data_IF_837239268200
#
_entry.id   IF_837239268200
#
_cell.length_a   1.000
_cell.length_b   1.000
_cell.length_c   1.000
_cell.angle_alpha   90.00
_cell.angle_beta   90.00
_cell.angle_gamma   90.00
#
_symmetry.space_group_name_H-M   'P 1'
#
loop_
_entity.id
_entity.type
_entity.pdbx_description
1 polymer ?
#
# COMPACT_ATOMS: atom_id res chain seq x y z
N UNK A 1 18.48 49.90 13.70
CA UNK A 1 18.76 48.78 13.77
C UNK A 1 17.86 48.17 14.74
N UNK A 2 16.92 46.65 14.91
CA UNK A 2 15.68 46.49 15.42
C UNK A 2 16.25 45.67 16.42
N UNK A 3 16.14 45.88 17.88
CA UNK A 3 16.38 44.69 18.83
C UNK A 3 15.17 44.55 19.46
N UNK A 4 15.31 43.20 19.96
CA UNK A 4 14.18 42.30 20.22
C UNK A 4 13.49 43.58 21.51
N UNK A 5 11.72 43.07 21.92
CA UNK A 5 11.50 43.59 23.08
C UNK A 5 12.18 43.33 24.51
N UNK A 6 12.86 42.15 24.50
CA UNK A 6 13.58 41.10 25.58
C UNK A 6 15.11 42.50 26.08
N UNK A 7 15.32 42.15 24.29
CA UNK A 7 16.87 42.76 24.59
C UNK A 7 16.56 44.68 24.70
N UNK A 8 15.50 45.18 24.70
CA UNK A 8 15.08 46.50 25.02
C UNK A 8 15.25 46.62 26.56
N UNK A 9 14.11 45.69 27.10
CA UNK A 9 14.25 45.41 28.19
C UNK A 9 15.19 45.33 29.38
N UNK A 10 15.86 44.65 28.94
CA UNK A 10 17.52 44.22 29.27
C UNK A 10 18.44 45.21 29.45
N UNK A 11 18.24 46.08 28.37
CA UNK A 11 19.60 47.06 27.93
C UNK A 11 18.73 48.48 29.06
N UNK A 12 17.41 49.14 29.16
CA UNK A 12 16.97 50.00 29.81
C UNK A 12 16.56 49.31 31.14
N UNK A 13 16.45 48.08 31.80
CA UNK A 13 16.51 47.67 33.33
C UNK A 13 15.18 47.75 33.70
N UNK A 14 14.27 47.24 33.03
CA UNK A 14 12.70 47.51 32.84
C UNK A 14 12.16 45.99 32.39
N UNK A 15 11.41 45.77 33.07
CA UNK A 15 10.65 44.44 32.56
C UNK A 15 9.60 44.88 30.97
N UNK A 16 9.93 43.66 30.18
CA UNK A 16 9.96 43.37 28.87
C UNK A 16 8.27 44.46 28.72
N UNK A 17 7.21 44.17 29.71
CA UNK A 17 5.86 44.55 29.46
C UNK A 17 6.27 46.04 29.62
N UNK A 18 6.48 46.62 29.97
CA UNK A 18 6.74 47.91 30.69
C UNK A 18 7.54 48.44 29.31
N UNK A 19 8.57 48.01 28.31
CA UNK A 19 8.77 48.62 26.89
C UNK A 19 7.76 48.27 25.90
N UNK A 20 7.08 47.40 26.29
CA UNK A 20 5.83 46.96 25.65
C UNK A 20 4.83 48.06 25.36
N UNK A 21 4.67 48.65 26.30
CA UNK A 21 3.44 49.35 26.84
C UNK A 21 4.08 50.74 26.34
N UNK A 22 5.25 51.35 26.81
CA UNK A 22 5.48 52.19 26.01
C UNK A 22 6.14 52.57 24.15
N UNK A 23 5.95 51.64 23.74
CA UNK A 23 6.28 51.23 22.63
C UNK A 23 4.76 51.42 22.05
N UNK A 24 3.36 51.22 22.63
CA UNK A 24 2.10 51.13 22.28
C UNK A 24 1.94 52.82 22.32
N UNK A 25 2.12 53.29 23.44
CA UNK A 25 1.72 54.52 23.74
C UNK A 25 2.30 55.67 22.98
N UNK A 26 3.62 55.18 22.37
CA UNK A 26 4.26 56.10 21.75
C UNK A 26 4.19 55.92 20.37
N UNK A 27 3.17 54.64 19.63
CA UNK A 27 3.04 53.87 18.13
C UNK A 27 4.52 52.83 17.34
N UNK A 28 5.31 53.05 18.66
CA UNK A 28 6.60 52.20 17.85
C UNK A 28 6.29 51.07 17.83
N UNK A 29 6.70 49.88 16.84
CA UNK A 29 7.42 48.96 16.95
C UNK A 29 8.49 48.57 16.82
N UNK A 30 8.55 47.06 17.58
CA UNK A 30 9.85 46.65 17.46
C UNK A 30 10.15 46.23 16.28
N UNK A 31 11.24 45.25 15.76
CA UNK A 31 11.41 45.26 14.43
C UNK A 31 10.83 43.89 13.86
N UNK A 32 10.84 43.10 15.28
CA UNK A 32 10.37 41.82 15.31
C UNK A 32 8.66 41.39 15.47
N UNK A 33 7.97 42.53 15.76
CA UNK A 33 6.50 42.22 15.97
C UNK A 33 5.60 42.01 14.71
N UNK A 34 6.12 42.04 13.59
CA UNK A 34 5.59 41.69 12.69
C UNK A 34 5.82 39.90 12.59
N UNK A 35 6.64 39.42 13.19
CA UNK A 35 6.60 38.14 13.37
C UNK A 35 5.98 37.09 14.56
N UNK A 36 5.34 38.27 15.08
CA UNK A 36 4.31 37.80 16.08
C UNK A 36 2.86 38.22 15.75
N UNK A 37 2.77 38.64 14.38
CA UNK A 37 1.37 39.23 14.17
C UNK A 37 0.56 37.42 13.80
N UNK A 38 -0.33 37.41 14.42
CA UNK A 38 -1.04 36.46 14.42
C UNK A 38 -1.82 35.98 12.76
N UNK A 39 -1.32 35.59 12.27
CA UNK A 39 -1.62 35.05 10.87
C UNK A 39 -3.23 34.34 10.70
N UNK A 40 -3.87 35.31 10.03
CA UNK A 40 -5.36 35.04 9.74
C UNK A 40 -5.77 33.30 10.14
N UNK A 41 -7.31 33.48 9.64
CA UNK A 41 -7.89 31.88 9.25
C UNK A 41 -7.34 31.30 8.00
N UNK A 42 -6.52 30.50 8.22
CA UNK A 42 -6.78 29.59 6.57
C UNK A 42 -7.76 29.44 6.05
N UNK A 43 -8.19 29.72 4.68
CA UNK A 43 -8.79 29.51 3.74
C UNK A 43 -9.53 27.96 3.87
N UNK A 44 -11.03 28.19 4.22
CA UNK A 44 -11.13 26.87 4.12
C UNK A 44 -11.40 25.77 2.88
N UNK A 45 -11.81 26.59 2.03
CA UNK A 45 -12.24 26.06 0.07
C UNK A 45 -10.75 25.54 -0.18
N UNK A 46 -9.73 26.48 -0.05
CA UNK A 46 -8.23 25.98 -0.75
C UNK A 46 -7.99 24.93 0.41
N UNK A 47 -8.26 25.14 1.69
CA UNK A 47 -7.74 23.36 2.41
C UNK A 47 -8.72 22.19 2.22
N UNK A 48 -10.06 22.99 1.86
CA UNK A 48 -10.71 21.64 1.64
C UNK A 48 -10.00 20.95 -0.04
N UNK A 49 -9.83 21.97 -0.87
CA UNK A 49 -9.18 21.44 -2.41
C UNK A 49 -7.65 20.75 -2.26
N UNK A 50 -7.17 20.88 -0.97
CA UNK A 50 -5.86 19.99 -0.87
C UNK A 50 -6.19 18.96 0.11
N UNK A 51 -7.31 19.04 0.70
CA UNK A 51 -7.45 17.60 1.71
C UNK A 51 -8.17 16.94 0.30
N UNK A 52 -8.55 17.11 -0.74
CA UNK A 52 -9.81 16.05 -1.71
C UNK A 52 -8.89 15.76 -2.73
N UNK A 53 -7.67 16.33 -2.98
CA UNK A 53 -6.17 16.03 -3.76
C UNK A 53 -5.49 14.61 -3.15
N UNK A 54 -6.26 14.55 -1.95
CA UNK A 54 -5.28 13.26 -1.05
C UNK A 54 -3.78 13.68 -0.28
N UNK A 55 -3.37 14.83 -0.31
CA UNK A 55 -2.70 15.38 0.22
C UNK A 55 -1.97 15.12 1.74
N UNK A 56 -1.07 14.84 2.17
CA UNK A 56 -0.59 14.76 3.97
C UNK A 56 -0.77 16.14 4.28
N UNK A 57 -0.65 16.03 5.69
CA UNK A 57 -0.72 17.37 6.50
C UNK A 57 0.77 17.67 6.34
N UNK A 58 1.61 17.41 6.07
CA UNK A 58 3.25 17.56 5.34
C UNK A 58 3.18 18.45 4.34
N UNK A 59 2.43 17.54 3.03
CA UNK A 59 2.15 18.53 2.15
C UNK A 59 1.61 19.22 2.08
N UNK A 60 0.69 19.67 2.85
CA UNK A 60 -0.42 20.50 2.59
C UNK A 60 0.07 21.71 3.13
N UNK A 61 1.29 21.69 4.01
CA UNK A 61 1.57 22.73 5.11
C UNK A 61 3.04 23.10 4.32
N UNK A 62 3.60 22.19 3.18
CA UNK A 62 4.55 23.04 2.47
C UNK A 62 3.58 23.22 1.33
N UNK A 63 2.47 22.87 0.82
CA UNK A 63 1.86 23.81 -0.41
C UNK A 63 1.03 25.29 0.35
N UNK A 64 1.32 25.28 1.18
CA UNK A 64 0.65 26.56 2.33
C UNK A 64 1.71 27.41 2.85
N UNK A 65 2.93 26.94 2.71
CA UNK A 65 3.86 27.89 3.38
C UNK A 65 3.95 27.63 4.67
N UNK A 66 3.22 26.66 5.50
CA UNK A 66 2.85 26.88 6.62
C UNK A 66 3.37 25.63 7.91
N UNK A 67 3.10 26.03 8.84
CA UNK A 67 3.73 24.83 10.12
C UNK A 67 2.25 23.40 9.92
N UNK A 68 2.89 22.28 9.99
CA UNK A 68 2.01 21.21 10.01
C UNK A 68 0.98 20.95 10.90
N UNK A 69 1.46 21.61 12.18
CA UNK A 69 0.73 21.85 13.33
C UNK A 69 -0.61 22.86 13.06
N UNK A 70 -0.57 23.79 12.45
CA UNK A 70 -1.24 25.07 11.93
C UNK A 70 -2.14 24.23 10.78
N UNK A 71 -2.10 23.79 10.10
CA UNK A 71 -2.68 23.01 9.02
C UNK A 71 -3.34 22.08 9.68
N UNK A 72 -3.14 21.19 10.86
CA UNK A 72 -3.79 20.22 11.99
C UNK A 72 -4.72 21.46 12.40
N UNK A 73 -4.51 22.28 13.45
CA UNK A 73 -5.57 23.23 13.83
C UNK A 73 -6.51 23.80 13.00
N UNK A 74 -6.10 23.82 12.27
CA UNK A 74 -7.69 24.94 10.68
C UNK A 74 -8.51 23.07 10.74
N UNK A 75 -7.76 21.93 9.78
CA UNK A 75 -8.47 21.12 9.64
C UNK A 75 -9.13 20.81 10.83
N UNK A 76 -9.02 20.10 12.05
CA UNK A 76 -10.15 19.98 13.50
C UNK A 76 -10.98 21.13 13.47
N UNK A 77 -10.55 22.70 13.46
CA UNK A 77 -11.80 23.07 13.74
C UNK A 77 -12.79 23.25 12.67
N UNK A 78 -12.13 23.17 10.75
CA UNK A 78 -13.30 22.72 9.87
C UNK A 78 -14.01 21.69 9.64
N UNK A 79 -12.97 20.79 10.15
CA UNK A 79 -13.86 18.79 10.21
C UNK A 79 -13.50 18.30 9.04
N UNK A 80 -12.51 18.57 9.03
CA UNK A 80 -11.13 18.10 7.71
C UNK A 80 -10.49 17.04 8.32
N UNK A 81 -10.94 15.89 7.36
CA UNK A 81 -9.59 14.81 7.41
C UNK A 81 -9.27 14.44 6.06
N UNK A 82 -8.13 14.16 5.87
CA UNK A 82 -7.25 13.66 4.78
C UNK A 82 -7.59 12.24 4.59
N UNK A 83 -7.46 11.27 3.35
CA UNK A 83 -7.87 9.93 2.89
C UNK A 83 -6.80 9.11 3.97
N UNK A 84 -6.19 9.53 4.28
CA UNK A 84 -4.87 8.76 4.86
C UNK A 84 -5.15 8.74 6.63
N UNK A 85 -6.08 9.96 6.79
CA UNK A 85 -6.16 9.88 8.32
C UNK A 85 -7.35 9.20 8.49
N UNK A 86 -8.53 9.52 7.51
CA UNK A 86 -9.69 8.61 7.67
C UNK A 86 -10.04 7.56 7.45
N UNK A 87 -8.87 6.89 6.61
CA UNK A 87 -8.74 5.25 6.88
C UNK A 87 -7.84 5.12 8.07
N UNK A 88 -6.99 5.42 8.47
CA UNK A 88 -6.17 5.06 9.62
C UNK A 88 -7.09 4.79 10.79
N UNK A 89 -8.38 5.84 11.19
CA UNK A 89 -9.46 5.75 11.95
C UNK A 89 -10.35 4.37 11.77
N UNK A 90 -10.91 4.65 10.31
CA UNK A 90 -11.65 3.24 9.85
C UNK A 90 -11.10 1.94 10.47
N UNK A 91 -9.91 2.07 9.95
CA UNK A 91 -9.38 0.59 10.45
C UNK A 91 -8.77 0.02 12.20
N UNK A 92 -8.67 1.63 12.62
CA UNK A 92 -8.35 1.63 14.28
C UNK A 92 -9.79 1.00 15.00
N UNK A 93 -10.41 2.05 14.87
CA UNK A 93 -12.19 1.64 15.42
C UNK A 93 -12.40 0.36 15.07
N UNK A 94 -12.40 -0.38 13.84
CA UNK A 94 -12.50 -1.78 13.73
C UNK A 94 -12.12 -2.52 14.38
N UNK A 95 -10.68 -1.95 14.52
CA UNK A 95 -9.91 -3.45 15.53
C UNK A 95 -10.30 -3.06 16.74
N UNK A 96 -10.58 -1.90 17.19
CA UNK A 96 -10.77 -1.58 18.74
C UNK A 96 -12.46 -2.25 18.72
N UNK A 97 -13.00 -2.50 18.22
CA UNK A 97 -14.73 -3.31 17.94
C UNK A 97 -14.47 -5.06 17.73
N UNK A 98 -13.40 -5.15 17.52
CA UNK A 98 -12.78 -6.46 16.75
C UNK A 98 -13.26 -7.28 16.11
N UNK A 99 -13.75 -6.69 15.31
CA UNK A 99 -14.46 -6.62 13.66
C UNK A 99 -13.43 -7.84 12.85
N UNK A 100 -14.00 -9.06 12.64
CA UNK A 100 -12.99 -9.50 12.00
C UNK A 100 -13.18 -9.33 10.53
N UNK A 101 -13.89 -8.91 9.51
CA UNK A 101 -14.09 -8.52 8.70
C UNK A 101 -14.75 -6.86 8.44
N UNK A 102 -13.76 -5.97 7.29
CA UNK A 102 -13.95 -4.18 7.03
C UNK A 102 -13.93 -4.41 5.94
N UNK A 103 -15.45 -3.75 5.83
CA UNK A 103 -15.42 -2.82 4.33
C UNK A 103 -14.48 -1.61 4.34
N UNK A 104 -13.41 -1.60 3.58
CA UNK A 104 -12.68 -0.47 3.09
C UNK A 104 -12.46 -0.22 1.47
N UNK A 105 -11.64 1.02 1.22
CA UNK A 105 -11.24 1.37 0.46
C UNK A 105 -9.80 0.64 0.40
N UNK A 106 -9.62 -0.25 -1.03
CA UNK A 106 -7.85 -0.65 -1.12
C UNK A 106 -7.01 0.13 -1.94
N UNK A 107 -5.96 0.78 -1.93
CA UNK A 107 -4.89 1.38 -3.04
C UNK A 107 -5.22 0.68 -4.62
N UNK A 108 -5.38 -0.80 -4.62
CA UNK A 108 -4.98 -1.72 -5.26
C UNK A 108 -6.39 -1.74 -6.16
N UNK A 109 -7.30 -2.29 -5.67
CA UNK A 109 -8.54 -2.84 -5.55
C UNK A 109 -10.05 -2.21 -5.74
N UNK A 110 -10.02 -0.64 -5.12
CA UNK A 110 -11.25 0.13 -4.57
C UNK A 110 -11.95 -0.15 -3.38
N UNK A 111 -13.20 -0.14 -3.28
CA UNK A 111 -13.88 -0.68 -2.42
C UNK A 111 -13.86 -1.96 -1.99
N UNK A 112 -13.60 -2.74 -1.08
CA UNK A 112 -13.65 -4.34 -1.33
C UNK A 112 -13.10 -4.86 0.31
N UNK A 113 -13.45 -5.90 0.41
CA UNK A 113 -13.70 -6.74 2.49
C UNK A 113 -11.93 -6.76 2.44
N UNK A 114 -11.92 -6.47 3.50
CA UNK A 114 -10.70 -6.90 4.58
C UNK A 114 -10.88 -7.85 5.47
N UNK A 115 -9.76 -8.31 5.66
CA UNK A 115 -10.16 -9.46 7.22
C UNK A 115 -8.95 -8.86 8.15
N UNK A 116 -9.26 -9.14 9.62
CA UNK A 116 -8.38 -8.92 10.61
C UNK A 116 -7.36 -9.98 10.37
N UNK A 117 -5.73 -10.16 10.31
CA UNK A 117 -5.10 -11.03 10.84
C UNK A 117 -5.08 -11.81 11.70
N UNK A 118 -4.73 -13.06 12.11
CA UNK A 118 -4.70 -13.90 13.62
C UNK A 118 -3.77 -13.69 14.15
N UNK A 119 -3.29 -12.83 13.90
CA UNK A 119 -2.23 -11.95 14.94
C UNK A 119 -2.97 -10.70 15.86
N UNK A 120 -4.14 -10.12 14.82
CA UNK A 120 -4.88 -9.44 15.45
C UNK A 120 -3.73 -7.52 14.80
N UNK A 121 -2.90 -8.01 14.38
CA UNK A 121 -1.86 -6.60 14.33
C UNK A 121 -2.55 -5.56 13.11
N UNK A 122 -3.00 -6.12 12.08
CA UNK A 122 -3.77 -5.28 11.18
C UNK A 122 -4.55 -6.15 9.82
N UNK A 123 -5.07 -5.58 9.39
CA UNK A 123 -6.20 -5.99 8.33
C UNK A 123 -5.59 -5.73 6.84
N UNK A 124 -5.70 -6.85 5.87
CA UNK A 124 -5.23 -7.21 4.89
C UNK A 124 -6.48 -7.69 3.84
N UNK A 125 -5.95 -6.75 3.01
CA UNK A 125 -7.28 -7.06 1.98
C UNK A 125 -7.95 -8.22 1.42
N UNK A 126 -8.68 -8.76 1.16
CA UNK A 126 -9.19 -10.03 0.82
C UNK A 126 -8.38 -10.06 -0.92
N UNK A 127 -8.93 -9.26 -1.58
CA UNK A 127 -8.03 -9.49 -2.83
C UNK A 127 -6.76 -9.07 -3.03
N UNK A 128 -5.63 -8.47 -2.73
CA UNK A 128 -4.65 -8.41 -2.37
C UNK A 128 -3.95 -10.09 -1.73
N UNK A 129 -4.48 -10.87 -1.13
CA UNK A 129 -4.39 -12.14 -0.60
C UNK A 129 -4.75 -13.07 -2.04
N UNK A 130 -5.67 -13.01 -2.42
CA UNK A 130 -5.59 -13.34 -3.45
C UNK A 130 -4.58 -13.84 -4.94
N UNK A 131 -4.18 -12.58 -4.91
CA UNK A 131 -3.49 -12.09 -5.77
C UNK A 131 -2.58 -12.33 -5.64
N UNK A 132 -2.30 -12.28 -4.16
CA UNK A 132 -0.58 -12.58 -3.75
C UNK A 132 -0.52 -14.02 -4.01
N UNK A 133 -1.61 -14.79 -4.07
CA UNK A 133 -1.44 -16.23 -4.14
C UNK A 133 -1.53 -16.86 -4.83
N UNK A 134 -1.70 -15.75 -6.62
CA UNK A 134 -1.97 -15.84 -7.88
C UNK A 134 -0.97 -16.00 -8.38
N UNK A 135 -0.05 -14.70 -7.60
CA UNK A 135 1.38 -14.77 -8.27
C UNK A 135 2.45 -15.37 -7.69
N UNK A 136 2.65 -16.10 -6.73
CA UNK A 136 3.29 -16.91 -6.07
C UNK A 136 3.08 -18.14 -6.87
N UNK A 137 1.58 -18.60 -7.43
CA UNK A 137 1.36 -19.85 -8.38
C UNK A 137 1.68 -19.65 -9.60
N UNK A 138 1.79 -18.64 -10.11
CA UNK A 138 2.43 -18.78 -11.51
C UNK A 138 3.82 -18.40 -11.56
N UNK A 139 4.37 -17.83 -10.49
CA UNK A 139 5.85 -17.64 -10.84
C UNK A 139 6.75 -19.32 -10.61
N UNK A 140 6.21 -20.25 -9.52
CA UNK A 140 6.06 -21.65 -9.57
C UNK A 140 6.01 -22.49 -10.61
N UNK A 141 4.74 -22.17 -11.07
CA UNK A 141 4.56 -22.84 -12.48
C UNK A 141 5.50 -22.30 -13.62
N UNK A 142 5.63 -21.08 -13.54
CA UNK A 142 7.06 -20.77 -14.55
C UNK A 142 8.67 -21.29 -14.14
N UNK A 143 8.87 -21.21 -13.29
CA UNK A 143 9.74 -22.58 -12.70
C UNK A 143 10.02 -23.70 -13.21
N UNK A 144 9.02 -23.98 -12.76
CA UNK A 144 8.22 -25.81 -13.36
C UNK A 144 8.69 -25.91 -14.47
N UNK A 145 8.07 -25.09 -15.25
CA UNK A 145 7.87 -25.52 -17.07
C UNK A 145 9.51 -24.90 -17.35
N UNK A 146 9.90 -23.69 -16.92
CA UNK A 146 11.43 -23.77 -17.16
C UNK A 146 12.58 -24.93 -16.90
N UNK A 147 12.15 -25.47 -15.97
CA UNK A 147 12.97 -26.90 -15.53
C UNK A 147 12.89 -27.93 -16.36
N UNK A 148 11.63 -27.90 -17.01
CA UNK A 148 10.95 -29.07 -18.11
C UNK A 148 11.62 -28.64 -19.61
N UNK A 149 11.98 -27.68 -19.42
CA UNK A 149 12.29 -27.18 -21.31
C UNK A 149 11.54 -26.51 -21.92
N UNK A 150 10.36 -25.31 -20.84
CA UNK A 150 9.74 -24.37 -21.56
C UNK A 150 9.02 -24.21 -23.07
N UNK A 151 9.01 -25.54 -23.27
CA UNK A 151 7.89 -25.91 -24.41
C UNK A 151 7.48 -27.30 -24.08
N UNK A 152 6.29 -27.13 -24.95
CA UNK A 152 5.53 -28.60 -25.11
C UNK A 152 6.13 -29.51 -26.43
N UNK A 153 6.38 -30.46 -25.55
CA UNK A 153 7.02 -31.61 -26.55
C UNK A 153 6.48 -32.24 -27.62
N UNK A 154 5.23 -32.10 -28.15
CA UNK A 154 4.62 -32.47 -29.05
C UNK A 154 4.61 -31.49 -30.51
N UNK A 155 4.12 -30.31 -29.96
CA UNK A 155 3.79 -28.44 -30.92
C UNK A 155 4.69 -27.81 -30.73
N UNK A 156 5.65 -27.75 -29.89
CA UNK A 156 6.64 -26.65 -29.69
C UNK A 156 6.20 -25.53 -29.04
N UNK A 157 4.79 -25.81 -28.74
CA UNK A 157 4.52 -24.45 -28.01
C UNK A 157 4.95 -23.75 -26.92
N UNK A 158 5.38 -22.63 -26.96
CA UNK A 158 6.26 -22.26 -25.32
C UNK A 158 6.21 -20.51 -25.62
N UNK A 159 4.74 -19.97 -25.58
CA UNK A 159 4.89 -18.23 -25.81
C UNK A 159 3.84 -17.87 -23.94
N UNK A 160 3.13 -18.93 -23.50
CA UNK A 160 2.24 -18.53 -22.26
C UNK A 160 2.66 -19.76 -21.67
N UNK A 161 3.49 -19.96 -20.20
CA UNK A 161 3.83 -21.10 -19.42
C UNK A 161 2.26 -21.39 -18.84
N UNK A 162 0.96 -20.59 -18.70
CA UNK A 162 -0.16 -20.23 -17.83
C UNK A 162 -0.94 -21.86 -19.03
N UNK A 163 -0.83 -21.59 -20.22
CA UNK A 163 -0.99 -23.02 -20.87
C UNK A 163 -0.31 -23.91 -21.55
N UNK A 164 0.47 -24.34 -20.88
CA UNK A 164 1.52 -25.45 -20.40
C UNK A 164 0.92 -26.45 -19.15
N UNK A 165 1.02 -27.58 -19.46
CA UNK A 165 1.06 -28.89 -18.46
C UNK A 165 1.51 -29.69 -18.07
N UNK A 166 1.82 -30.15 -17.06
CA UNK A 166 2.49 -31.61 -16.73
C UNK A 166 1.64 -33.35 -16.70
N UNK A 167 1.82 -33.92 -18.19
CA UNK A 167 1.15 -34.67 -18.43
C UNK A 167 2.13 -36.25 -17.50
N UNK A 168 1.74 -36.51 -16.55
CA UNK A 168 2.58 -38.17 -15.88
C UNK A 168 2.56 -39.23 -17.33
N UNK A 169 4.16 -39.60 -17.70
CA UNK A 169 4.16 -40.78 -18.64
C UNK A 169 4.12 -41.98 -18.07
N UNK A 170 3.64 -41.93 -16.52
CA UNK A 170 2.60 -43.24 -15.89
C UNK A 170 2.55 -42.82 -14.72
N UNK A 171 1.02 -42.70 -15.18
CA UNK A 171 0.59 -42.58 -14.10
C UNK A 171 0.02 -43.41 -12.51
N UNK A 172 0.48 -44.58 -12.45
CA UNK A 172 0.95 -45.07 -11.10
C UNK A 172 2.28 -44.56 -10.82
N UNK A 173 3.09 -43.29 -11.35
CA UNK A 173 4.16 -43.18 -10.24
C UNK A 173 3.82 -41.65 -10.13
N UNK A 174 2.82 -41.58 -9.71
CA UNK A 174 1.66 -40.21 -9.75
C UNK A 174 1.59 -40.25 -8.15
N UNK A 175 2.16 -38.98 -7.29
CA UNK A 175 2.05 -38.79 -5.85
C UNK A 175 1.19 -38.04 -5.73
N UNK A 176 1.69 -36.88 -6.37
CA UNK A 176 0.37 -35.85 -6.54
C UNK A 176 0.26 -34.85 -8.01
N UNK A 177 -0.83 -33.96 -8.17
CA UNK A 177 -1.26 -33.25 -9.37
C UNK A 177 0.23 -32.02 -8.96
N UNK A 178 1.04 -31.79 -10.11
CA UNK A 178 1.98 -30.55 -10.20
C UNK A 178 1.00 -29.17 -10.25
N UNK A 179 -0.26 -29.17 -11.26
CA UNK A 179 -0.49 -27.77 -11.49
C UNK A 179 -1.83 -27.51 -11.10
N UNK A 180 -2.69 -28.07 -10.81
CA UNK A 180 -4.38 -28.19 -10.41
C UNK A 180 -4.40 -27.75 -8.98
N UNK A 181 -4.06 -28.05 -7.75
CA UNK A 181 -4.27 -28.10 -6.47
C UNK A 181 -3.18 -26.76 -5.37
N UNK A 182 -2.68 -25.50 -6.16
CA UNK A 182 -1.56 -25.16 -5.38
C UNK A 182 -0.43 -25.50 -4.37
N UNK A 183 0.12 -26.50 -5.03
CA UNK A 183 1.28 -27.09 -4.31
C UNK A 183 1.44 -26.67 -2.72
N UNK A 184 0.93 -27.35 -1.64
CA UNK A 184 1.38 -26.93 -0.54
C UNK A 184 2.83 -27.17 0.11
N UNK A 185 3.21 -28.16 -0.96
CA UNK A 185 5.15 -28.77 -1.04
C UNK A 185 5.56 -27.73 -1.10
N UNK A 186 7.19 -27.92 -1.00
CA UNK A 186 8.42 -27.29 -1.28
C UNK A 186 8.31 -27.08 -2.68
N UNK A 187 9.14 -26.23 -3.11
CA UNK A 187 9.37 -26.35 -4.75
C UNK A 187 10.46 -27.32 -5.02
N UNK A 188 11.16 -28.04 -4.04
CA UNK A 188 11.79 -29.60 -4.65
C UNK A 188 11.00 -30.70 -5.19
N UNK A 189 9.89 -31.03 -4.00
CA UNK A 189 8.85 -32.16 -4.23
C UNK A 189 8.12 -31.74 -5.65
N UNK A 190 8.03 -30.33 -5.93
CA UNK A 190 6.93 -29.90 -7.04
C UNK A 190 8.19 -30.61 -8.41
N UNK A 191 9.20 -30.01 -7.93
CA UNK A 191 10.61 -30.26 -9.06
C UNK A 191 10.62 -31.96 -9.06
N UNK A 192 10.87 -32.75 -8.30
CA UNK A 192 11.03 -34.03 -8.11
C UNK A 192 9.83 -34.68 -9.11
N UNK A 193 8.62 -34.10 -8.78
CA UNK A 193 6.99 -34.87 -9.29
C UNK A 193 7.40 -34.54 -10.97
N UNK A 194 7.59 -33.36 -11.18
CA UNK A 194 7.60 -32.31 -12.44
C UNK A 194 8.52 -33.46 -13.21
N UNK A 195 9.42 -33.83 -12.54
CA UNK A 195 10.38 -34.70 -13.49
C UNK A 195 9.91 -36.11 -13.93
N UNK A 196 8.91 -36.73 -13.47
CA UNK A 196 7.93 -37.76 -13.76
C UNK A 196 7.39 -37.26 -15.17
N UNK A 197 6.88 -36.29 -15.68
CA UNK A 197 5.83 -35.49 -16.28
C UNK A 197 6.86 -35.26 -17.51
N UNK A 198 5.94 -35.34 -19.04
CA UNK A 198 5.94 -34.59 -19.87
C UNK A 198 5.73 -33.50 -20.28
N UNK A 199 5.50 -32.32 -21.00
CA UNK A 199 5.51 -30.84 -20.51
C UNK A 199 4.45 -30.90 -22.23
N UNK A 200 3.33 -31.17 -21.99
CA UNK A 200 2.52 -30.58 -23.20
C UNK A 200 1.78 -28.84 -23.04
N UNK A 201 0.96 -28.35 -24.53
CA UNK A 201 0.58 -27.41 -24.54
C UNK A 201 -0.80 -28.46 -23.94
N UNK A 202 -2.14 -27.55 -23.50
CA UNK A 202 -3.54 -27.49 -23.02
C UNK A 202 -4.14 -28.45 -24.35
N UNK A 203 -3.94 -28.62 -25.26
CA UNK A 203 -4.73 -29.11 -26.88
C UNK A 203 -3.77 -30.51 -26.70
N UNK A 204 -2.29 -30.69 -26.47
CA UNK A 204 -2.22 -31.59 -27.03
C UNK A 204 -1.79 -32.51 -25.77
N UNK A 205 -1.87 -31.77 -25.03
CA UNK A 205 -1.90 -33.09 -23.46
C UNK A 205 -3.88 -33.69 -23.54
N UNK A 206 -4.92 -32.46 -24.25
CA UNK A 206 -6.47 -33.58 -24.19
C UNK A 206 -5.94 -34.66 -25.20
N UNK A 207 -5.64 -34.24 -26.28
CA UNK A 207 -5.44 -35.11 -27.13
C UNK A 207 -4.68 -36.52 -26.72
N UNK A 208 -3.75 -36.11 -25.98
CA UNK A 208 -3.02 -37.25 -25.23
C UNK A 208 -3.32 -38.22 -24.58
N UNK A 209 -4.79 -37.60 -23.41
CA UNK A 209 -5.65 -37.87 -22.52
C UNK A 209 -6.48 -39.08 -23.22
N UNK A 210 -7.25 -38.27 -24.52
CA UNK A 210 -8.04 -39.04 -25.49
C UNK A 210 -7.28 -40.09 -26.29
N UNK A 211 -6.28 -40.49 -26.47
CA UNK A 211 -6.06 -41.43 -27.04
C UNK A 211 -5.94 -40.78 -28.56
N UNK A 212 -6.16 -39.51 -28.71
CA UNK A 212 -6.11 -39.04 -29.99
C UNK A 212 -4.48 -39.17 -30.85
N UNK A 213 -3.24 -38.53 -29.97
CA UNK A 213 -2.22 -38.59 -29.70
C UNK A 213 -1.17 -39.30 -28.61
N UNK A 214 -0.10 -40.02 -29.74
CA UNK A 214 0.96 -41.04 -28.40
C UNK A 214 1.94 -39.75 -28.36
N UNK A 215 2.29 -39.91 -26.99
CA UNK A 215 3.95 -39.40 -27.00
C UNK A 215 5.37 -40.00 -28.13
N UNK A 216 5.55 -39.66 -28.39
CA UNK A 216 7.12 -40.10 -28.96
C UNK A 216 8.00 -40.40 -27.55
N UNK A 217 8.68 -41.47 -27.77
CA UNK A 217 9.94 -41.64 -26.49
C UNK A 217 10.71 -41.19 -27.31
#
# INVERSE_FOLDING_TARGET
EGASIEEIARRVERHPSTVSYWLRKYGLRSAHADKHTPKGPLDRDRLTGLVSQGLTTTEIAAALSTHRATVRRWMRRYGLETPHMSRRRVFGDARVDGAPLLEAVCSRHGRTTFQLRSDGASYRCLRCRCDAVSNIRRRRKERLVEEAGGKCQLCGYATYAGALQFHHVDPSTKEFSVSQKGVTRSLERALAEARKCVLLCANCHAEVESGLRTLVA
#
